data_IF_943705767893
#
_entry.id   IF_943705767893
#
_cell.length_a   1.000
_cell.length_b   1.000
_cell.length_c   1.000
_cell.angle_alpha   90.00
_cell.angle_beta   90.00
_cell.angle_gamma   90.00
#
_symmetry.space_group_name_H-M   'P 1'
#
loop_
_entity.id
_entity.type
_entity.pdbx_description
1 polymer ?
#
# COMPACT_ATOMS: atom_id res chain seq x y z
N UNK A 1 0.94 -25.22 -6.20
CA UNK A 1 -0.39 -25.39 -5.40
C UNK A 1 -0.97 -24.16 -5.89
N UNK A 2 -2.38 -23.91 -7.30
CA UNK A 2 -2.57 -23.07 -7.29
C UNK A 2 -3.45 -22.21 -6.75
N UNK A 3 -3.13 -21.36 -6.00
CA UNK A 3 -4.07 -20.36 -4.94
C UNK A 3 -4.96 -19.55 -6.19
N UNK A 4 -6.45 -19.96 -5.87
CA UNK A 4 -7.24 -18.94 -6.81
C UNK A 4 -6.70 -17.52 -6.13
N UNK A 5 -5.96 -16.75 -7.13
CA UNK A 5 -5.84 -15.40 -6.95
C UNK A 5 -7.01 -14.78 -7.56
N UNK A 6 -7.74 -13.96 -6.56
CA UNK A 6 -9.38 -13.75 -6.81
C UNK A 6 -9.31 -12.45 -8.31
N UNK A 7 -10.24 -12.10 -8.68
CA UNK A 7 -10.37 -11.80 -9.40
C UNK A 7 -9.67 -10.21 -9.32
N UNK A 8 -9.08 -9.46 -10.00
CA UNK A 8 -8.23 -8.04 -9.34
C UNK A 8 -9.63 -7.26 -9.56
N UNK A 9 -9.02 -6.40 -8.20
CA UNK A 9 -10.64 -5.33 -8.03
C UNK A 9 -10.18 -4.06 -9.24
N UNK A 10 -10.84 -3.55 -10.35
CA UNK A 10 -10.67 -2.56 -11.08
C UNK A 10 -11.66 -1.14 -11.22
N UNK A 11 -12.40 -1.45 -9.39
CA UNK A 11 -13.45 -0.09 -9.61
C UNK A 11 -12.72 1.36 -8.44
N UNK A 12 -13.48 2.01 -8.07
CA UNK A 12 -12.93 2.69 -7.21
C UNK A 12 -13.16 1.88 -5.66
N UNK A 13 -12.37 2.60 -4.40
CA UNK A 13 -12.44 1.77 -3.57
C UNK A 13 -12.21 3.24 -2.19
N UNK A 14 -13.11 2.81 -1.10
CA UNK A 14 -12.62 4.02 -0.20
C UNK A 14 -12.00 3.19 0.96
N UNK A 15 -11.39 3.96 1.85
CA UNK A 15 -10.70 3.29 3.40
C UNK A 15 -10.99 4.13 3.83
N UNK A 16 -11.38 3.25 5.29
CA UNK A 16 -11.34 3.79 6.43
C UNK A 16 -10.87 3.12 7.42
N UNK A 17 -9.78 3.85 7.87
CA UNK A 17 -8.55 3.70 9.66
C UNK A 17 -9.30 4.62 10.44
N UNK A 18 -9.02 3.22 11.50
CA UNK A 18 -9.19 3.33 13.06
C UNK A 18 -8.02 3.29 13.50
N UNK A 19 -7.56 4.68 14.53
CA UNK A 19 -6.33 4.96 14.81
C UNK A 19 -6.47 5.09 16.49
N UNK A 20 -5.88 4.20 17.31
CA UNK A 20 -5.69 4.13 18.62
C UNK A 20 -5.35 5.24 19.29
N UNK A 21 -5.28 5.56 20.43
CA UNK A 21 -5.38 6.98 21.29
C UNK A 21 -3.83 7.22 21.25
N UNK A 22 -2.74 6.88 20.84
CA UNK A 22 -1.39 7.35 20.60
C UNK A 22 -1.38 8.30 19.89
N UNK A 23 -1.64 8.17 18.96
CA UNK A 23 -2.14 9.10 17.67
C UNK A 23 -2.49 10.03 17.83
N UNK A 24 -1.56 11.10 18.23
CA UNK A 24 -1.91 12.98 18.68
C UNK A 24 -2.19 13.31 17.33
N UNK A 25 -3.15 14.56 17.32
CA UNK A 25 -3.78 15.58 16.29
C UNK A 25 -2.50 15.46 15.41
N UNK A 26 -1.37 16.16 16.18
CA UNK A 26 -0.53 17.05 14.98
C UNK A 26 0.64 15.45 14.58
N UNK A 27 0.69 14.45 14.73
CA UNK A 27 1.06 13.17 14.12
C UNK A 27 0.31 12.69 12.91
N UNK A 28 -0.71 13.17 13.11
CA UNK A 28 -1.80 12.13 12.52
C UNK A 28 -1.46 13.06 10.15
N UNK A 29 -2.03 13.91 10.72
CA UNK A 29 -1.54 15.29 9.14
C UNK A 29 -0.27 14.98 8.49
N UNK A 30 0.71 14.71 9.06
CA UNK A 30 1.88 14.41 8.26
C UNK A 30 2.09 12.31 7.46
N UNK A 31 1.38 12.12 8.47
CA UNK A 31 1.25 10.23 8.28
C UNK A 31 0.42 9.84 6.82
N UNK A 32 -0.46 10.99 7.18
CA UNK A 32 -1.86 10.04 6.52
C UNK A 32 -1.09 9.85 4.85
N UNK A 33 -0.76 11.01 4.14
CA UNK A 33 -0.21 10.87 2.80
C UNK A 33 0.60 9.05 2.77
N UNK A 34 1.56 9.14 3.87
CA UNK A 34 2.34 8.12 3.80
C UNK A 34 2.01 6.69 4.09
N UNK A 35 0.82 6.63 4.87
CA UNK A 35 0.02 5.87 5.24
C UNK A 35 -1.20 5.15 3.86
N UNK A 36 -1.43 6.46 3.39
CA UNK A 36 -2.41 5.68 2.02
C UNK A 36 -1.19 5.20 1.45
N UNK A 37 -0.39 6.00 1.04
CA UNK A 37 0.67 5.14 -0.16
C UNK A 37 1.21 3.96 -0.05
N UNK A 38 1.04 3.59 1.42
CA UNK A 38 1.92 2.37 1.70
C UNK A 38 0.56 1.21 2.03
N UNK A 39 -0.41 1.82 2.42
CA UNK A 39 -1.23 0.91 2.26
C UNK A 39 -1.66 0.33 0.73
N UNK A 40 -1.83 1.07 -0.25
CA UNK A 40 -2.28 1.01 -1.07
C UNK A 40 -1.22 0.48 -1.93
N UNK A 41 -0.50 0.36 -2.16
CA UNK A 41 1.01 0.06 -2.71
C UNK A 41 0.99 -1.79 -2.36
N UNK A 42 0.50 -1.83 -0.42
CA UNK A 42 0.71 -3.00 -0.19
C UNK A 42 -1.09 -4.34 -0.93
N UNK A 43 -1.64 -3.43 -1.77
CA UNK A 43 -2.86 -4.43 -2.31
C UNK A 43 -2.26 -4.17 -3.75
N UNK A 44 -1.54 -4.22 -4.40
CA UNK A 44 -0.49 -4.06 -5.37
C UNK A 44 0.21 -5.56 -5.49
N UNK A 45 0.48 -6.45 -6.16
CA UNK A 45 2.07 -6.74 -6.70
C UNK A 45 2.25 -6.36 -7.52
N UNK A 46 3.84 -6.10 -7.44
CA UNK A 46 4.68 -5.24 -8.30
C UNK A 46 4.66 -6.51 -9.76
N UNK A 47 4.68 -5.55 -10.81
CA UNK A 47 4.78 -6.25 -12.33
C UNK A 47 6.54 -6.74 -12.70
N UNK A 48 7.33 -6.94 -11.93
CA UNK A 48 8.72 -7.52 -11.65
C UNK A 48 9.52 -6.80 -12.54
N UNK A 49 9.15 -5.73 -13.03
CA UNK A 49 10.14 -4.49 -14.32
C UNK A 49 11.17 -4.03 -12.93
N UNK A 50 12.03 -3.61 -13.91
CA UNK A 50 13.34 -2.86 -12.77
C UNK A 50 13.74 -3.89 -12.26
N UNK A 51 14.00 -5.07 -11.53
CA UNK A 51 14.49 -5.44 -10.21
C UNK A 51 15.45 -5.56 -9.58
N UNK A 52 16.59 -5.09 -10.13
CA UNK A 52 17.83 -5.21 -10.10
C UNK A 52 18.20 -3.45 -9.43
N UNK A 53 17.10 -2.40 -10.18
CA UNK A 53 17.37 -0.86 -9.46
C UNK A 53 16.51 -1.48 -8.64
N UNK A 54 15.19 -1.47 -8.45
CA UNK A 54 14.39 -1.48 -7.56
C UNK A 54 15.05 -2.26 -5.97
N UNK A 55 15.45 -3.67 -6.25
CA UNK A 55 15.79 -4.81 -5.11
C UNK A 55 17.45 -3.17 -4.82
N UNK A 56 18.27 -2.68 -5.47
CA UNK A 56 19.52 -2.45 -4.77
C UNK A 56 18.56 -0.93 -3.76
N UNK A 57 17.62 -0.58 -4.38
CA UNK A 57 17.00 0.96 -3.75
C UNK A 57 16.57 0.61 -2.22
N UNK A 58 16.02 -0.52 -2.56
CA UNK A 58 15.60 -0.91 -1.28
C UNK A 58 16.31 -1.69 0.44
N UNK A 59 17.46 -2.39 -0.91
CA UNK A 59 19.03 -2.72 0.18
C UNK A 59 19.40 -1.66 1.01
N UNK A 60 19.09 -0.09 0.66
CA UNK A 60 19.53 1.02 1.42
C UNK A 60 18.06 1.34 2.57
N UNK A 61 17.23 1.35 2.82
CA UNK A 61 16.29 1.29 3.47
C UNK A 61 15.98 0.01 4.41
N UNK A 62 16.41 -1.66 4.15
CA UNK A 62 16.47 -2.68 4.49
C UNK A 62 16.90 -3.80 3.91
N UNK A 63 16.37 -4.92 4.01
CA UNK A 63 16.53 -6.11 3.53
C UNK A 63 15.94 -5.70 2.09
N UNK A 64 16.52 -5.87 0.70
CA UNK A 64 16.37 -5.53 -0.33
C UNK A 64 15.85 -6.61 -1.07
N UNK A 65 15.90 -8.03 -0.82
CA UNK A 65 15.80 -9.17 -1.29
C UNK A 65 14.27 -9.23 -0.90
N UNK A 66 14.05 -9.18 0.90
CA UNK A 66 12.87 -9.50 1.63
C UNK A 66 11.74 -9.19 1.18
N UNK A 67 12.21 -7.45 0.88
CA UNK A 67 11.17 -6.69 0.17
C UNK A 67 10.86 -6.64 -0.95
N UNK A 68 11.63 -6.98 -1.88
CA UNK A 68 11.41 -7.32 -3.12
C UNK A 68 9.99 -8.85 -3.09
N UNK A 69 10.42 -9.68 -2.36
CA UNK A 69 9.22 -10.69 -2.30
C UNK A 69 8.44 -9.95 -1.93
N UNK A 70 7.90 -9.33 -0.80
CA UNK A 70 7.12 -8.83 -0.06
C UNK A 70 6.01 -8.10 -1.19
N UNK A 71 6.67 -7.23 -1.87
CA UNK A 71 6.20 -6.38 -3.42
C UNK A 71 5.54 -7.33 -4.18
N UNK A 72 6.57 -8.40 -4.42
CA UNK A 72 5.51 -9.51 -5.15
C UNK A 72 4.63 -10.60 -4.32
N UNK A 73 4.18 -10.73 -3.38
CA UNK A 73 3.74 -11.53 -2.73
C UNK A 73 1.72 -11.76 -3.14
N UNK A 74 1.70 -12.40 -4.03
CA UNK A 74 -0.02 -12.68 -4.61
C UNK A 74 -1.04 -12.59 -3.68
N UNK A 75 -0.40 -12.41 -2.03
CA UNK A 75 -1.56 -12.94 -1.29
C UNK A 75 -2.33 -11.75 -0.90
N UNK A 76 -1.93 -10.87 -1.23
CA UNK A 76 -2.44 -9.29 -0.84
C UNK A 76 -2.57 -8.40 -2.33
N UNK A 77 -2.61 -9.15 -3.58
CA UNK A 77 -2.86 -8.46 -4.75
C UNK A 77 -4.21 -8.22 -5.02
N UNK A 78 -4.76 -7.31 -3.89
CA UNK A 78 -6.43 -6.93 -4.19
C UNK A 78 -6.75 -5.89 -5.92
N UNK A 79 -6.01 -5.44 -5.58
CA UNK A 79 -5.93 -4.09 -6.66
C UNK A 79 -5.19 -4.64 -8.27
N UNK A 80 -4.35 -5.85 -8.38
CA UNK A 80 -3.65 -6.34 -9.44
C UNK A 80 -2.47 -6.13 -9.69
N UNK A 81 -1.61 -6.91 -10.37
CA UNK A 81 -0.06 -6.08 -11.05
C UNK A 81 -0.04 -4.89 -11.45
N UNK A 82 0.74 -4.45 -10.96
CA UNK A 82 1.51 -2.80 -11.38
C UNK A 82 2.98 -3.07 -11.70
N UNK A 83 3.23 -1.57 -12.32
CA UNK A 83 4.70 -0.93 -12.56
C UNK A 83 4.74 -0.22 -10.83
N UNK A 84 4.35 -1.23 -9.83
CA UNK A 84 4.52 -0.65 -8.44
C UNK A 84 5.75 0.47 -7.91
N UNK A 85 7.14 -0.04 -8.24
CA UNK A 85 7.81 0.84 -8.12
C UNK A 85 8.60 0.95 -9.82
N UNK A 86 9.26 2.20 -9.76
CA UNK A 86 10.13 2.07 -10.91
C UNK A 86 11.00 3.31 -10.61
N UNK A 87 12.33 3.14 -11.07
CA UNK A 87 13.70 3.69 -11.19
C UNK A 87 13.00 5.58 -11.53
N UNK A 88 13.71 6.29 -10.76
CA UNK A 88 13.35 7.47 -10.74
C UNK A 88 14.65 8.58 -10.39
N UNK A 89 15.50 9.06 -11.32
CA UNK A 89 16.64 9.38 -11.41
C UNK A 89 17.55 8.50 -10.35
N UNK A 90 18.14 8.98 -9.37
CA UNK A 90 18.84 8.11 -8.29
C UNK A 90 18.65 7.71 -7.75
N UNK A 91 16.61 7.20 -7.51
CA UNK A 91 16.17 6.71 -6.54
C UNK A 91 15.03 5.80 -7.09
N UNK A 92 13.57 5.53 -6.56
CA UNK A 92 12.54 5.10 -7.24
C UNK A 92 11.78 5.97 -6.61
N UNK A 93 10.57 5.61 -7.72
CA UNK A 93 8.82 6.10 -7.35
C UNK A 93 7.82 5.25 -7.48
N UNK A 94 7.53 5.48 -6.72
CA UNK A 94 5.79 4.22 -6.30
C UNK A 94 4.73 4.96 -7.26
N UNK A 95 3.95 4.40 -7.67
CA UNK A 95 2.37 4.52 -8.70
C UNK A 95 1.66 3.36 -7.95
N UNK A 96 1.43 3.72 -6.58
CA UNK A 96 0.05 2.86 -6.05
C UNK A 96 -1.07 3.18 -7.62
N UNK A 97 -2.30 2.93 -7.01
CA UNK A 97 -3.40 3.02 -7.42
C UNK A 97 -4.19 3.88 -7.10
N UNK A 98 -3.61 5.09 -6.41
CA UNK A 98 -4.08 6.10 -5.54
C UNK A 98 -5.23 7.16 -6.26
N UNK A 99 -4.71 7.00 -7.47
CA UNK A 99 -6.28 7.74 -8.26
C UNK A 99 -7.56 7.38 -7.82
N UNK A 100 -7.62 5.77 -7.82
CA UNK A 100 -8.69 5.31 -7.77
C UNK A 100 -9.58 4.98 -6.20
N UNK A 101 -8.94 6.00 -5.33
CA UNK A 101 -9.75 6.18 -3.89
C UNK A 101 -10.43 7.23 -4.00
N UNK A 102 -11.37 6.76 -3.64
CA UNK A 102 -12.43 8.07 -3.70
C UNK A 102 -12.90 8.63 -2.51
N UNK A 103 -12.27 8.02 -1.10
CA UNK A 103 -12.33 8.60 0.16
C UNK A 103 -11.40 7.54 0.87
N UNK A 104 -10.49 8.68 1.55
CA UNK A 104 -9.34 8.17 2.84
C UNK A 104 -10.30 8.52 4.19
N UNK A 105 -10.83 8.03 5.18
CA UNK A 105 -11.45 8.24 6.42
C UNK A 105 -10.61 7.65 7.60
N UNK A 106 -10.14 9.05 8.27
CA UNK A 106 -9.85 8.63 9.42
C UNK A 106 -10.70 8.81 11.09
N UNK A 107 -10.86 7.52 11.64
CA UNK A 107 -11.51 7.69 13.34
C UNK A 107 -10.33 7.85 14.35
N UNK A 108 -10.47 8.41 15.38
CA UNK A 108 -9.81 7.99 16.35
C UNK A 108 -10.88 7.12 17.08
N UNK A 109 -9.93 6.13 17.79
CA UNK A 109 -10.50 5.27 19.25
C UNK A 109 -10.18 5.23 20.34
N UNK A 110 -10.63 5.49 21.62
CA UNK A 110 -10.30 5.68 22.57
C UNK A 110 -9.52 4.18 23.44
N UNK A 111 -9.93 3.29 22.09
CA UNK A 111 -9.02 2.04 22.55
C UNK A 111 -7.33 2.22 22.33
N UNK A 112 -6.66 1.38 23.02
CA UNK A 112 -5.55 1.23 23.16
C UNK A 112 -4.49 0.53 21.50
N UNK A 113 -3.40 1.10 21.41
CA UNK A 113 -2.55 0.84 20.28
C UNK A 113 -3.24 -0.21 19.19
N UNK A 114 -3.82 0.05 18.63
CA UNK A 114 -4.32 -0.79 17.03
C UNK A 114 -4.57 0.27 16.18
N UNK A 115 -4.07 0.08 14.57
CA UNK A 115 -4.63 0.67 13.57
C UNK A 115 -5.20 -0.47 12.91
N UNK A 116 -6.95 -0.28 12.71
CA UNK A 116 -7.61 -1.13 11.86
C UNK A 116 -7.92 -0.70 10.40
N UNK A 117 -8.13 -1.36 9.59
CA UNK A 117 -8.08 -0.52 8.56
C UNK A 117 -9.56 -1.88 7.60
N UNK A 118 -10.19 -0.48 6.82
CA UNK A 118 -11.17 -1.71 6.35
C UNK A 118 -11.73 -0.44 4.94
N UNK A 119 -11.30 -1.90 3.55
CA UNK A 119 -11.75 -1.67 2.25
C UNK A 119 -12.96 -1.97 2.01
N UNK A 120 -13.52 -0.42 1.71
CA UNK A 120 -14.79 -0.85 0.50
C UNK A 120 -14.80 -0.45 -0.81
N UNK A 121 -15.27 -1.53 -1.49
CA UNK A 121 -15.59 -1.34 -2.97
C UNK A 121 -16.64 -0.68 -2.98
N UNK A 122 -16.45 0.31 -4.07
CA UNK A 122 -17.37 1.56 -4.31
C UNK A 122 -18.21 1.11 -5.53
N UNK A 123 -19.67 0.94 -5.51
CA UNK A 123 -20.70 1.11 -6.18
C UNK A 123 -20.77 2.64 -7.02
N UNK A 124 -20.94 2.75 -8.63
CA UNK A 124 -21.38 4.15 -8.93
C UNK A 124 -23.05 4.07 -8.53
#
# INVERSE_FOLDING_TARGET
>A
MHEEIGTPYGGEFGITVELGSVWGRRGIAPAVKTLLDGFISALHVHDLSSREHVAAALDEVGDGERLWELLNDPAMAILGPRRLVRPHGRGIAWNPADERCGFFQFTRSAQADAVTVRIHALSR
#
